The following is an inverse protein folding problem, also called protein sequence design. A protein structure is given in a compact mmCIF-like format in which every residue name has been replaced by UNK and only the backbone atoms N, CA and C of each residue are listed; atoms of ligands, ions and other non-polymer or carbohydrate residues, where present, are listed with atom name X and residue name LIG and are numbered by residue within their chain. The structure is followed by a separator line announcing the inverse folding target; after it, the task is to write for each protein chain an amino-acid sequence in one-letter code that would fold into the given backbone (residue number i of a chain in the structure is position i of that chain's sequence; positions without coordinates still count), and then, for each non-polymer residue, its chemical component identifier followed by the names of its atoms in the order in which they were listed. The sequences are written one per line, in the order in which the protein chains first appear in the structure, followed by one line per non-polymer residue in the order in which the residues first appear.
data_IF_477925792123
#
_entry.id   IF_477925792123
#
_cell.length_a   1.000
_cell.length_b   1.000
_cell.length_c   1.000
_cell.angle_alpha   90.00
_cell.angle_beta   90.00
_cell.angle_gamma   90.00
#
_symmetry.space_group_name_H-M   'P 1'
#
loop_
_entity.id
_entity.type
_entity.pdbx_description
1 polymer ?
#
# COMPACT_ATOMS: atom_id res chain seq x y z
N UNK A 1 -0.47 12.18 -5.73
CA UNK A 1 -0.12 10.37 -6.25
C UNK A 1 -1.24 9.99 -6.94
N UNK A 2 -1.44 9.38 -8.03
CA UNK A 2 -3.13 8.93 -8.67
C UNK A 2 -3.13 7.29 -8.43
N UNK A 3 -4.08 6.72 -8.37
CA UNK A 3 -4.24 5.54 -7.57
C UNK A 3 -3.52 4.30 -8.59
N UNK A 4 -2.96 4.57 -9.55
CA UNK A 4 -2.33 3.60 -10.20
C UNK A 4 -0.79 3.56 -9.91
N UNK A 5 -0.01 4.92 -9.41
CA UNK A 5 1.05 4.71 -9.14
C UNK A 5 1.36 4.65 -7.43
N UNK A 6 0.09 4.57 -6.68
CA UNK A 6 -0.44 4.53 -5.33
C UNK A 6 -0.13 2.91 -4.91
N UNK A 7 -0.76 2.39 -6.24
CA UNK A 7 -0.59 0.96 -6.35
C UNK A 7 0.92 0.12 -5.89
N UNK A 8 1.47 0.85 -7.60
CA UNK A 8 2.50 0.33 -7.47
C UNK A 8 3.58 0.68 -6.85
N UNK A 9 3.45 1.57 -6.19
CA UNK A 9 4.30 1.90 -5.07
C UNK A 9 3.61 0.77 -3.68
N UNK A 10 2.69 0.40 -3.56
CA UNK A 10 2.52 -0.85 -2.61
C UNK A 10 3.08 -1.90 -2.82
N UNK A 11 2.53 -2.18 -4.25
CA UNK A 11 3.12 -3.63 -4.47
C UNK A 11 4.68 -3.28 -4.42
N UNK A 12 5.53 -2.77 -4.85
CA UNK A 12 7.23 -2.70 -4.60
C UNK A 12 7.57 -2.52 -3.07
N UNK A 13 6.52 -1.78 -2.08
CA UNK A 13 7.11 -2.13 -0.82
C UNK A 13 6.82 -3.70 -0.28
N UNK A 14 5.79 -4.01 -0.40
CA UNK A 14 5.42 -5.16 0.23
C UNK A 14 6.47 -6.50 -0.66
N UNK A 15 7.10 -6.30 -2.09
CA UNK A 15 7.83 -6.81 -2.60
C UNK A 15 9.52 -6.69 -1.94
N UNK A 16 9.56 -5.76 -1.32
CA UNK A 16 10.94 -5.51 -0.71
C UNK A 16 11.06 -5.67 0.84
N UNK A 17 9.50 -5.90 1.23
CA UNK A 17 9.45 -6.20 3.05
C UNK A 17 9.86 -7.52 3.18
N UNK A 18 11.20 -8.10 4.19
CA UNK A 18 10.83 -9.13 4.42
C UNK A 18 9.68 -10.01 5.58
N UNK A 19 9.06 -8.95 6.10
CA UNK A 19 8.15 -9.46 6.63
C UNK A 19 6.99 -8.47 6.39
N UNK A 20 5.40 -9.46 6.91
CA UNK A 20 4.13 -8.52 6.33
C UNK A 20 4.01 -6.93 7.34
N UNK A 21 3.53 -6.09 6.12
CA UNK A 21 3.69 -4.74 6.25
C UNK A 21 2.02 -4.45 6.88
N UNK A 22 1.92 -3.51 8.11
CA UNK A 22 0.33 -3.38 8.00
C UNK A 22 0.07 -2.24 7.41
N UNK A 23 -1.39 -2.34 6.85
CA UNK A 23 -1.74 -1.54 6.44
C UNK A 23 -2.07 0.25 6.87
N UNK A 24 -1.62 0.17 8.28
CA UNK A 24 -1.49 1.58 8.87
C UNK A 24 -0.21 2.06 8.71
N UNK A 25 0.84 1.38 8.74
CA UNK A 25 2.40 1.87 8.15
C UNK A 25 2.00 2.07 6.63
N UNK A 26 1.83 1.44 5.68
CA UNK A 26 1.79 2.00 4.52
C UNK A 26 0.84 3.22 3.95
N UNK A 27 -0.05 3.38 4.86
CA UNK A 27 -0.98 4.61 4.59
C UNK A 27 -0.08 5.83 5.01
N UNK A 28 0.74 5.40 6.46
CA UNK A 28 1.93 6.70 6.40
C UNK A 28 2.82 6.97 5.31
N UNK A 29 3.11 5.94 5.22
CA UNK A 29 4.31 6.14 4.10
C UNK A 29 4.49 6.19 3.16
N UNK A 30 2.67 6.22 2.89
CA UNK A 30 1.97 6.76 1.29
C UNK A 30 1.42 8.13 1.50
N UNK A 31 1.18 8.13 2.88
CA UNK A 31 0.50 9.90 3.32
C UNK A 31 -1.02 9.81 2.48
N UNK A 32 -1.41 8.44 2.93
CA UNK A 32 -3.13 8.38 2.51
C UNK A 32 -3.77 7.76 3.87
N UNK A 33 -4.92 7.65 3.76
CA UNK A 33 -5.57 7.02 4.88
C UNK A 33 -5.26 5.15 4.56
N UNK A 34 -6.05 4.83 5.85
CA UNK A 34 -5.52 3.08 6.02
C UNK A 34 -6.54 2.53 5.21
N UNK A 35 -7.77 3.08 5.27
CA UNK A 35 -9.06 2.33 4.00
C UNK A 35 -8.67 2.25 2.88
N UNK A 36 -7.94 3.21 2.47
CA UNK A 36 -7.29 3.46 0.89
C UNK A 36 -6.24 2.21 0.22
N UNK A 37 -5.69 2.19 1.67
CA UNK A 37 -4.55 1.50 1.45
C UNK A 37 -5.19 -0.57 1.22
N UNK A 38 -6.35 -0.89 2.43
CA UNK A 38 -6.92 -1.71 2.17
C UNK A 38 -7.89 -1.67 0.72
N UNK A 39 -7.69 -1.04 0.39
CA UNK A 39 -9.29 -1.15 -1.01
C UNK A 39 -8.12 -1.10 -1.94
N UNK A 40 -6.64 -0.70 -1.90
CA UNK A 40 -6.06 -1.18 -2.97
C UNK A 40 -4.94 -2.53 -2.63
N UNK A 41 -4.98 -2.79 -1.66
CA UNK A 41 -4.76 -4.35 -1.60
C UNK A 41 -5.79 -5.42 -1.95
N UNK A 42 -6.97 -5.60 -1.58
CA UNK A 42 -8.16 -5.90 -1.83
C UNK A 42 -8.30 -5.53 -3.27
N UNK A 43 -7.89 -5.01 -4.21
CA UNK A 43 -7.89 -4.97 -5.66
C UNK A 43 -6.66 -6.01 -6.20
N UNK A 44 -5.65 -5.71 -5.43
CA UNK A 44 -3.65 -6.02 -5.64
C UNK A 44 -4.16 -8.05 -5.36
N UNK A 45 -4.92 -8.24 -4.75
CA UNK A 45 -5.05 -9.63 -4.30
C UNK A 45 -5.61 -10.64 -5.57
#
# INVERSE_FOLDING_TARGET
MDAAARRKAILERLAKAGSPVSASALAGELGVSRQIVVGDVALLR
#
